data_IF_961775314164
#
_entry.id   IF_961775314164
#
_cell.length_a   1.000
_cell.length_b   1.000
_cell.length_c   1.000
_cell.angle_alpha   90.00
_cell.angle_beta   90.00
_cell.angle_gamma   90.00
#
_symmetry.space_group_name_H-M   'P 1'
#
loop_
_entity.id
_entity.type
_entity.pdbx_description
1 polymer ?
#
# COMPACT_ATOMS: atom_id res chain seq x y z
N UNK A 1 23.82 -38.01 6.91
CA UNK A 1 22.48 -37.86 6.82
C UNK A 1 21.76 -36.03 7.49
N UNK A 2 22.88 -35.29 7.37
CA UNK A 2 22.62 -33.81 7.73
C UNK A 2 23.09 -33.24 6.66
N UNK A 3 23.83 -33.38 5.57
CA UNK A 3 24.50 -32.78 4.15
C UNK A 3 23.60 -32.68 2.96
N UNK A 4 22.36 -33.34 3.04
CA UNK A 4 21.47 -33.38 1.90
C UNK A 4 20.85 -32.66 1.69
N UNK A 5 20.40 -31.91 3.19
CA UNK A 5 19.36 -30.85 2.94
C UNK A 5 19.56 -29.38 2.73
N UNK A 6 21.12 -29.18 1.98
CA UNK A 6 21.16 -27.95 2.15
C UNK A 6 20.98 -27.49 0.28
N UNK A 7 20.46 -28.49 0.00
CA UNK A 7 20.90 -28.55 -1.99
C UNK A 7 19.57 -28.38 -3.12
N UNK A 8 18.45 -27.70 -1.73
CA UNK A 8 17.15 -27.47 -2.34
C UNK A 8 16.57 -25.93 -1.89
N UNK A 9 17.34 -25.02 -1.15
CA UNK A 9 16.64 -23.41 -1.45
C UNK A 9 17.19 -23.28 -2.25
N UNK A 10 16.73 -23.17 -3.01
CA UNK A 10 16.69 -21.72 -4.51
C UNK A 10 16.55 -20.55 -3.59
N UNK A 11 17.43 -20.00 -2.79
CA UNK A 11 17.23 -18.93 -2.25
C UNK A 11 17.42 -17.92 -3.80
N UNK A 12 16.61 -17.61 -3.81
CA UNK A 12 16.11 -16.39 -5.15
C UNK A 12 16.57 -15.22 -4.37
N UNK A 13 18.13 -14.75 -4.17
CA UNK A 13 18.24 -13.50 -4.07
C UNK A 13 17.89 -12.59 -5.12
N UNK A 14 16.74 -11.98 -4.75
CA UNK A 14 16.52 -10.67 -5.65
C UNK A 14 17.43 -9.79 -5.64
N UNK A 15 18.37 -9.31 -6.03
CA UNK A 15 19.43 -8.27 -6.32
C UNK A 15 18.72 -6.91 -6.56
N UNK A 16 18.60 -6.19 -5.86
CA UNK A 16 17.85 -4.77 -6.61
C UNK A 16 19.13 -4.44 -7.41
N UNK A 17 18.38 -3.82 -8.52
CA UNK A 17 19.22 -3.44 -9.64
C UNK A 17 19.88 -1.96 -9.38
N UNK A 18 20.91 -1.75 -9.61
CA UNK A 18 21.71 -0.44 -9.04
C UNK A 18 21.78 0.03 -10.50
N UNK A 19 21.58 1.06 -10.70
CA UNK A 19 21.94 1.60 -11.61
C UNK A 19 22.66 2.51 -11.71
N UNK A 20 22.55 3.36 -10.38
CA UNK A 20 24.09 4.89 -10.61
C UNK A 20 24.96 3.98 -8.98
N UNK A 21 26.23 4.71 -9.80
CA UNK A 21 27.60 3.74 -9.58
C UNK A 21 27.81 4.36 -8.41
N UNK A 22 27.54 5.68 -7.72
CA UNK A 22 27.87 6.22 -7.26
C UNK A 22 27.08 6.40 -5.54
N UNK A 23 27.44 5.98 -4.43
CA UNK A 23 26.60 5.73 -3.25
C UNK A 23 26.39 7.02 -2.66
N UNK A 24 27.59 8.30 -2.98
CA UNK A 24 27.63 9.60 -2.37
C UNK A 24 26.78 10.88 -3.19
N UNK A 25 25.99 10.33 -4.06
CA UNK A 25 25.29 10.83 -4.86
C UNK A 25 23.71 11.38 -4.20
N UNK A 26 24.27 12.93 -3.90
CA UNK A 26 22.81 13.19 -2.75
C UNK A 26 21.35 13.28 -3.71
N UNK A 27 21.32 12.95 -5.14
CA UNK A 27 20.12 13.06 -5.91
C UNK A 27 20.19 11.57 -5.94
N UNK A 28 20.73 10.49 -5.35
CA UNK A 28 20.59 9.05 -6.11
C UNK A 28 19.62 8.50 -5.76
N UNK A 29 18.49 8.74 -5.33
CA UNK A 29 17.22 7.95 -5.13
C UNK A 29 16.56 8.48 -6.63
N UNK A 30 16.74 9.78 -6.99
CA UNK A 30 16.24 10.45 -8.10
C UNK A 30 16.83 10.11 -9.66
N UNK A 31 18.25 9.64 -9.10
CA UNK A 31 18.17 9.49 -10.70
C UNK A 31 18.66 8.05 -10.75
N UNK A 32 18.69 6.84 -9.67
CA UNK A 32 18.10 5.37 -10.00
C UNK A 32 16.58 5.34 -10.25
N UNK A 33 15.96 6.31 -9.50
CA UNK A 33 14.65 6.20 -10.71
C UNK A 33 14.33 6.83 -11.95
N UNK A 34 15.04 7.41 -12.44
CA UNK A 34 14.85 8.05 -13.52
C UNK A 34 15.75 7.13 -14.97
N UNK A 35 17.08 6.32 -13.89
CA UNK A 35 17.31 5.75 -15.20
C UNK A 35 16.56 4.10 -15.02
N UNK A 36 16.10 3.68 -14.61
CA UNK A 36 15.29 2.40 -13.89
C UNK A 36 14.22 2.45 -14.66
N UNK A 37 13.48 3.91 -14.78
CA UNK A 37 12.22 3.84 -15.72
C UNK A 37 12.47 4.28 -17.16
N UNK A 38 13.39 5.30 -17.51
CA UNK A 38 13.70 5.35 -18.86
C UNK A 38 13.09 4.50 -19.88
N UNK A 39 13.59 2.85 -19.76
CA UNK A 39 13.25 1.82 -20.74
C UNK A 39 11.86 1.58 -21.14
N UNK A 40 10.91 2.31 -19.66
CA UNK A 40 9.67 2.10 -19.69
C UNK A 40 8.71 3.29 -20.52
N UNK A 41 9.45 4.09 -20.18
CA UNK A 41 8.80 5.54 -21.12
C UNK A 41 9.19 5.36 -22.47
N UNK A 42 10.84 5.11 -22.72
CA UNK A 42 11.00 5.04 -24.35
C UNK A 42 10.36 3.71 -25.01
N UNK A 43 9.83 2.91 -24.40
CA UNK A 43 9.44 1.86 -24.43
C UNK A 43 8.12 1.48 -23.91
N UNK A 44 6.80 2.03 -23.85
CA UNK A 44 5.85 1.73 -22.93
C UNK A 44 4.97 0.60 -23.19
N UNK A 45 4.69 0.63 -24.87
CA UNK A 45 3.64 -0.59 -25.53
C UNK A 45 4.65 -2.29 -24.77
N UNK A 46 6.16 -2.40 -25.03
CA UNK A 46 6.70 -3.07 -24.29
C UNK A 46 7.01 -3.63 -22.80
N UNK A 47 6.83 -2.84 -22.42
CA UNK A 47 6.83 -2.96 -20.59
C UNK A 47 6.32 -3.90 -19.98
N UNK A 48 6.80 -4.24 -19.12
CA UNK A 48 6.05 -5.22 -17.96
C UNK A 48 6.78 -4.94 -16.46
N UNK A 49 5.68 -5.61 -16.00
CA UNK A 49 5.75 -5.56 -14.30
C UNK A 49 7.13 -5.83 -14.14
N UNK A 50 7.53 -5.47 -13.14
CA UNK A 50 9.56 -5.76 -12.67
C UNK A 50 9.28 -5.70 -11.21
N UNK A 51 9.57 -6.62 -10.58
CA UNK A 51 9.37 -6.90 -9.33
C UNK A 51 11.12 -6.46 -8.53
N UNK A 52 12.06 -6.75 -9.51
CA UNK A 52 12.83 -6.75 -9.19
C UNK A 52 13.60 -5.04 -9.24
N UNK A 53 12.78 -4.28 -10.05
CA UNK A 53 12.90 -2.80 -10.44
C UNK A 53 11.95 -1.98 -9.59
N UNK A 54 10.54 -2.74 -8.96
CA UNK A 54 10.61 -2.42 -7.98
C UNK A 54 10.88 -1.94 -6.50
N UNK A 55 11.33 -3.61 -6.33
CA UNK A 55 12.22 -2.87 -5.22
C UNK A 55 13.75 -1.90 -5.09
N UNK A 56 14.52 -2.07 -6.34
CA UNK A 56 14.85 -1.16 -6.27
C UNK A 56 14.91 0.45 -6.42
N UNK A 57 13.36 0.57 -6.55
CA UNK A 57 13.27 1.96 -6.69
C UNK A 57 12.27 2.02 -5.19
N UNK A 58 12.65 1.30 -3.92
CA UNK A 58 12.28 1.16 -2.86
C UNK A 58 13.15 2.24 -1.95
N UNK A 59 14.22 3.05 -2.19
CA UNK A 59 15.41 3.98 -2.07
C UNK A 59 14.03 5.54 -2.35
N UNK A 60 13.67 5.75 -3.62
CA UNK A 60 13.39 6.86 -3.70
C UNK A 60 11.48 6.98 -3.31
N UNK A 61 11.15 5.79 -3.12
CA UNK A 61 9.67 5.48 -2.11
C UNK A 61 9.74 6.06 -0.53
N UNK A 62 10.92 5.68 -0.44
CA UNK A 62 11.60 6.07 1.34
C UNK A 62 11.59 7.32 1.70
N UNK A 63 12.21 8.17 0.40
CA UNK A 63 12.48 9.39 0.61
C UNK A 63 11.46 10.41 0.48
N UNK A 64 10.55 10.19 -0.33
CA UNK A 64 8.97 10.48 -0.48
C UNK A 64 8.29 10.27 0.83
N UNK A 65 8.10 9.56 1.59
CA UNK A 65 7.46 8.78 2.57
C UNK A 65 8.47 9.70 3.77
N UNK A 66 9.83 10.07 3.79
CA UNK A 66 10.32 10.78 4.68
C UNK A 66 9.68 12.23 4.69
N UNK A 67 9.83 12.81 3.64
CA UNK A 67 9.30 14.17 3.06
C UNK A 67 7.73 14.41 3.39
N UNK A 68 6.79 13.13 3.86
CA UNK A 68 5.39 13.87 4.30
C UNK A 68 5.83 14.49 5.10
N UNK A 69 4.45 14.93 5.61
CA UNK A 69 4.15 15.88 7.07
C UNK A 69 3.98 14.83 8.33
N UNK A 70 4.56 15.41 9.22
CA UNK A 70 4.06 14.22 10.80
C UNK A 70 2.93 13.88 10.69
N UNK A 71 1.61 14.51 10.46
CA UNK A 71 0.45 14.03 10.60
C UNK A 71 0.43 13.01 9.62
N UNK A 72 0.69 13.22 8.50
CA UNK A 72 0.19 12.02 7.39
C UNK A 72 1.26 10.80 7.47
N UNK A 73 2.55 11.17 8.37
CA UNK A 73 3.28 10.00 8.66
C UNK A 73 2.79 9.15 9.68
N UNK A 74 1.97 10.17 11.10
CA UNK A 74 1.45 9.29 11.80
C UNK A 74 0.45 8.62 11.69
N UNK A 75 -0.71 8.88 10.59
CA UNK A 75 -1.22 7.85 9.73
C UNK A 75 -1.04 7.60 9.46
N UNK A 76 0.29 6.87 8.01
CA UNK A 76 0.64 5.82 7.48
C UNK A 76 1.05 4.86 8.78
N UNK A 77 1.91 4.95 9.87
CA UNK A 77 1.96 4.26 11.02
C UNK A 77 0.64 3.59 11.92
N UNK A 78 -0.06 4.45 11.91
CA UNK A 78 -1.25 3.75 12.28
C UNK A 78 -2.45 3.07 11.47
N UNK A 79 -2.49 3.41 10.59
CA UNK A 79 -3.18 2.52 9.42
C UNK A 79 -2.37 1.28 9.29
N UNK A 80 -1.21 1.09 9.01
CA UNK A 80 -0.08 -0.16 8.84
C UNK A 80 -0.33 -1.03 9.96
N UNK A 81 -0.10 -0.28 11.42
CA UNK A 81 -0.59 -1.36 12.47
C UNK A 81 -2.04 -1.24 12.73
N UNK A 82 -3.01 -0.87 12.04
CA UNK A 82 -4.49 -1.37 12.42
C UNK A 82 -4.58 -2.71 11.46
N UNK A 83 -3.72 -2.51 10.10
CA UNK A 83 -4.17 -3.59 9.40
C UNK A 83 -2.92 -5.01 10.04
N UNK A 84 -1.81 -4.97 10.22
CA UNK A 84 -0.70 -6.03 11.14
C UNK A 84 -1.45 -6.23 12.22
N UNK A 85 -2.13 -5.34 13.49
CA UNK A 85 -2.51 -6.18 14.41
C UNK A 85 -4.00 -5.98 15.04
N UNK A 86 -4.55 -4.61 14.11
CA UNK A 86 -5.96 -5.21 14.57
C UNK A 86 -6.88 -5.76 13.45
N UNK A 87 -6.22 -6.34 12.45
CA UNK A 87 -6.98 -7.11 11.40
C UNK A 87 -6.24 -8.91 11.63
N UNK A 88 -4.61 -8.51 11.44
CA UNK A 88 -3.72 -9.76 10.84
C UNK A 88 -4.13 -10.67 11.99
N UNK A 89 -3.25 -10.03 13.04
CA UNK A 89 -3.31 -10.75 15.03
C UNK A 89 -4.13 -11.15 15.49
N UNK A 90 -5.70 -10.75 15.16
CA UNK A 90 -7.02 -11.04 15.60
C UNK A 90 -7.47 -12.20 15.02
N UNK A 91 -7.02 -12.65 14.02
CA UNK A 91 -7.71 -13.72 12.99
C UNK A 91 -8.34 -13.12 11.65
N UNK A 92 -8.57 -11.81 11.51
CA UNK A 92 -9.74 -11.23 11.10
C UNK A 92 -9.12 -11.48 9.40
N UNK A 93 -7.86 -11.11 9.25
CA UNK A 93 -6.47 -11.51 7.98
C UNK A 93 -5.76 -12.51 7.90
N UNK A 94 -5.95 -13.66 8.54
CA UNK A 94 -5.10 -14.83 8.61
C UNK A 94 -4.59 -14.58 10.40
N UNK A 95 -4.41 -16.27 10.62
CA UNK A 95 -4.45 -16.58 12.13
C UNK A 95 -5.35 -16.06 12.93
N UNK A 96 -5.60 -16.93 13.49
CA UNK A 96 -6.21 -17.48 14.92
C UNK A 96 -7.62 -18.30 15.15
N UNK A 97 -8.12 -18.90 13.68
CA UNK A 97 -8.64 -20.21 13.59
C UNK A 97 -7.54 -21.45 13.20
N UNK A 98 -7.46 -22.01 14.34
CA UNK A 98 -6.28 -22.98 14.64
C UNK A 98 -7.09 -24.35 12.89
N UNK A 99 -7.88 -23.96 12.37
CA UNK A 99 -8.30 -24.51 10.88
C UNK A 99 -7.90 -23.73 9.64
N UNK A 100 -7.70 -22.44 9.45
CA UNK A 100 -7.13 -22.39 8.59
C UNK A 100 -6.02 -21.56 8.19
N UNK A 101 -4.71 -22.22 7.39
CA UNK A 101 -3.52 -22.06 6.96
C UNK A 101 -3.80 -20.97 6.25
N UNK A 102 -4.48 -20.13 6.17
CA UNK A 102 -4.23 -18.63 5.03
C UNK A 102 -3.65 -17.85 5.74
N UNK A 103 -2.58 -17.16 5.75
CA UNK A 103 -2.16 -15.74 6.06
C UNK A 103 -2.12 -14.53 4.81
N UNK A 104 -2.79 -13.97 5.14
CA UNK A 104 -2.80 -12.54 3.86
C UNK A 104 -1.94 -11.70 4.14
N UNK A 105 -1.19 -11.25 3.31
CA UNK A 105 0.03 -10.13 3.54
C UNK A 105 -0.71 -8.88 2.80
N UNK A 106 -0.98 -8.16 3.08
CA UNK A 106 -1.35 -6.56 2.48
C UNK A 106 0.00 -5.75 2.89
N UNK A 107 0.76 -5.69 1.83
CA UNK A 107 1.98 -4.91 1.59
C UNK A 107 2.13 -3.79 2.19
N UNK A 108 2.75 -2.80 2.75
CA UNK A 108 2.94 -1.81 3.38
C UNK A 108 2.59 -0.76 2.39
N UNK A 109 2.98 -0.87 1.12
CA UNK A 109 3.01 0.55 0.25
C UNK A 109 1.74 0.53 -0.21
N UNK A 110 1.05 -0.35 -0.08
CA UNK A 110 -0.13 0.17 -0.48
C UNK A 110 -1.14 0.95 0.82
N UNK A 111 -0.69 0.29 1.50
CA UNK A 111 -1.35 1.66 2.69
C UNK A 111 -0.91 2.86 2.63
N UNK A 112 0.69 3.05 2.32
CA UNK A 112 0.94 4.44 1.86
C UNK A 112 0.54 5.23 1.27
N UNK A 113 0.10 4.48 0.03
CA UNK A 113 -0.43 5.05 -1.08
C UNK A 113 -1.63 5.47 -0.95
N UNK A 114 -2.28 4.64 -0.25
CA UNK A 114 -3.90 5.00 0.11
C UNK A 114 -4.20 6.32 1.24
N UNK A 115 -3.03 6.30 2.23
CA UNK A 115 -3.37 7.38 2.90
C UNK A 115 -2.58 8.55 2.53
N UNK A 116 -1.74 8.74 1.46
CA UNK A 116 -0.94 9.90 0.95
C UNK A 116 -1.85 10.51 -0.78
N UNK A 117 -2.77 9.64 -1.10
CA UNK A 117 -3.99 9.72 -2.08
C UNK A 117 -4.97 10.11 -0.92
N UNK A 118 -5.66 9.55 0.45
CA UNK A 118 -6.46 10.50 1.13
C UNK A 118 -6.08 11.66 1.12
N UNK A 119 -5.07 12.39 1.65
CA UNK A 119 -4.29 13.40 1.94
C UNK A 119 -4.86 14.51 0.68
N UNK A 120 -4.47 13.80 0.02
CA UNK A 120 -4.86 14.77 -1.53
C UNK A 120 -5.93 15.02 -2.05
N UNK A 121 -6.86 13.73 -1.79
CA UNK A 121 -8.40 14.33 -2.14
C UNK A 121 -8.75 15.32 -0.71
N UNK A 122 -8.84 15.07 -0.14
CA UNK A 122 -8.84 16.44 1.43
C UNK A 122 -8.28 17.79 0.85
N UNK A 123 -6.93 17.68 0.87
CA UNK A 123 -6.52 18.83 0.06
C UNK A 123 -7.18 19.90 -0.47
N UNK A 124 -7.26 18.68 -1.96
CA UNK A 124 -8.82 19.15 -3.07
C UNK A 124 -10.13 18.98 -2.54
N UNK A 125 -10.39 19.18 -1.51
CA UNK A 125 -11.69 20.10 -1.14
C UNK A 125 -12.57 18.75 -1.17
N UNK A 126 -11.96 17.29 -1.52
CA UNK A 126 -12.99 16.36 -1.47
C UNK A 126 -13.51 15.65 -3.11
N UNK A 127 -14.32 14.81 -3.34
CA UNK A 127 -14.82 14.33 -4.63
C UNK A 127 -16.11 15.36 -4.83
N UNK A 128 -15.83 16.08 -5.84
CA UNK A 128 -16.76 17.29 -6.91
C UNK A 128 -17.42 18.57 -5.34
N UNK A 129 -16.25 18.50 -4.65
CA UNK A 129 -16.73 19.91 -3.81
C UNK A 129 -16.04 21.29 -4.71
N UNK A 130 -16.94 22.38 -4.61
CA UNK A 130 -16.84 23.52 -5.68
C UNK A 130 -15.05 23.96 -5.07
N UNK A 131 -14.63 24.50 -5.80
CA UNK A 131 -13.09 24.65 -5.41
C UNK A 131 -12.96 25.66 -4.36
N UNK A 132 -12.58 24.83 -3.02
CA UNK A 132 -12.59 25.89 -1.51
C UNK A 132 -11.62 27.16 -2.03
N UNK A 133 -12.09 28.20 -1.80
CA UNK A 133 -10.78 29.15 -2.09
C UNK A 133 -10.32 29.47 -1.03
N UNK A 134 -9.61 28.41 -0.20
CA UNK A 134 -8.91 28.29 0.71
C UNK A 134 -8.16 26.67 0.76
N UNK A 135 -6.87 27.09 0.16
CA UNK A 135 -5.42 26.25 -0.23
C UNK A 135 -5.91 24.87 1.08
N UNK A 136 -6.00 24.42 1.49
CA UNK A 136 -5.64 23.62 2.54
C UNK A 136 -4.08 22.58 2.20
N UNK A 137 -3.35 22.70 3.22
CA UNK A 137 -1.83 22.08 3.01
C UNK A 137 -2.44 20.49 3.91
N UNK A 138 -1.04 19.60 3.64
CA UNK A 138 -1.28 18.74 4.56
C UNK A 138 -1.50 18.84 6.19
N UNK A 139 -0.30 19.64 6.44
CA UNK A 139 -0.62 20.47 8.25
C UNK A 139 -2.00 20.89 8.55
N UNK A 140 -3.04 21.50 7.30
CA UNK A 140 -4.34 21.75 8.73
C UNK A 140 -5.24 20.24 8.33
N UNK A 141 -5.03 19.49 7.77
CA UNK A 141 -5.94 18.24 8.21
C UNK A 141 -5.57 17.55 9.71
N UNK A 142 -6.79 17.37 10.33
CA UNK A 142 -6.47 16.59 11.50
C UNK A 142 -6.39 14.97 10.93
N UNK A 143 -5.79 14.37 12.18
CA UNK A 143 -5.13 13.08 11.63
C UNK A 143 -6.36 12.02 11.97
N UNK A 144 -7.22 11.98 12.65
CA UNK A 144 -8.24 11.62 12.68
C UNK A 144 -9.51 11.58 11.11
N UNK A 145 -9.55 12.69 10.61
CA UNK A 145 -9.84 12.94 9.14
C UNK A 145 -9.64 12.12 8.20
N UNK A 146 -8.22 12.28 8.23
CA UNK A 146 -7.22 11.77 7.37
C UNK A 146 -6.98 10.12 7.16
N UNK A 147 -7.64 9.71 8.32
CA UNK A 147 -7.68 8.11 8.78
C UNK A 147 -9.09 7.31 8.40
N UNK A 148 -9.89 8.04 8.82
CA UNK A 148 -11.42 8.05 8.15
C UNK A 148 -11.18 8.21 6.81
N UNK A 149 -10.59 9.32 6.26
CA UNK A 149 -10.90 9.23 4.64
C UNK A 149 -9.94 8.03 3.93
N UNK A 150 -8.60 8.02 4.53
CA UNK A 150 -7.87 6.38 4.08
C UNK A 150 -9.17 4.98 4.19
N UNK A 151 -9.17 4.87 5.09
CA UNK A 151 -10.60 4.14 5.33
C UNK A 151 -11.61 4.01 4.11
N UNK A 152 -12.06 5.02 4.09
CA UNK A 152 -13.03 5.35 2.73
C UNK A 152 -12.44 4.97 1.47
N UNK A 153 -11.21 5.51 1.24
CA UNK A 153 -10.24 5.01 0.06
C UNK A 153 -9.98 3.37 -0.19
N UNK A 154 -9.96 2.77 1.19
CA UNK A 154 -9.50 1.45 1.22
C UNK A 154 -10.86 0.74 0.48
N UNK A 155 -12.11 0.83 1.45
CA UNK A 155 -13.47 0.67 0.79
C UNK A 155 -13.18 0.76 -0.59
N UNK A 156 -13.35 2.16 -0.89
CA UNK A 156 -13.57 1.93 -2.32
C UNK A 156 -12.66 1.39 -3.26
N UNK A 157 -11.23 1.07 -3.32
CA UNK A 157 -10.45 -0.35 -3.48
C UNK A 157 -10.67 -1.19 -3.61
N UNK A 158 -11.47 -1.79 -2.30
CA UNK A 158 -12.16 -3.12 -2.02
C UNK A 158 -13.25 -3.51 -2.87
N UNK A 159 -14.48 -2.35 -2.96
CA UNK A 159 -15.89 -2.89 -3.51
C UNK A 159 -16.15 -1.92 -4.42
N UNK A 160 -15.21 -1.12 -5.75
CA UNK A 160 -15.61 -0.71 -6.41
C UNK A 160 -13.90 -0.67 -7.75
N UNK A 161 -14.55 -0.16 -8.60
CA UNK A 161 -13.26 -0.15 -9.91
C UNK A 161 -12.79 1.33 -9.53
N UNK A 162 -11.88 1.29 -8.39
CA UNK A 162 -11.28 2.68 -8.29
C UNK A 162 -9.95 2.79 -8.51
N UNK A 163 -9.67 3.65 -9.10
CA UNK A 163 -8.28 4.19 -9.49
C UNK A 163 -7.43 4.71 -8.43
N UNK A 164 -6.36 3.84 -7.68
CA UNK A 164 -5.86 5.30 -7.08
C UNK A 164 -4.27 5.29 -7.78
N UNK A 165 -3.78 6.43 -8.25
CA UNK A 165 -3.08 7.30 -9.03
C UNK A 165 -2.61 8.72 -7.95
N UNK A 166 -1.59 8.98 -7.67
CA UNK A 166 -0.84 10.17 -7.11
C UNK A 166 -0.79 10.68 -7.58
N UNK A 167 -1.60 12.40 -7.46
CA UNK A 167 -1.24 13.70 -8.16
C UNK A 167 0.50 14.07 -8.76
N UNK A 168 1.13 13.85 -7.40
CA UNK A 168 2.45 14.05 -7.51
C UNK A 168 3.44 12.84 -8.22
N UNK A 169 2.82 11.66 -8.68
CA UNK A 169 3.67 10.17 -8.90
C UNK A 169 5.18 10.98 -10.00
N UNK A 170 5.77 10.21 -10.13
CA UNK A 170 6.95 10.28 -10.67
C UNK A 170 6.75 10.41 -12.79
N UNK A 171 5.84 10.36 -12.54
CA UNK A 171 5.00 10.21 -13.95
C UNK A 171 3.50 10.82 -14.29
N UNK A 172 3.65 11.27 -15.76
CA UNK A 172 2.35 11.96 -16.21
C UNK A 172 1.39 10.85 -16.56
N UNK A 173 -0.27 10.93 -16.07
CA UNK A 173 -1.35 10.12 -16.38
C UNK A 173 -1.21 9.86 -17.68
N UNK A 174 -0.56 10.46 -18.38
CA UNK A 174 -0.11 9.67 -20.15
C UNK A 174 0.63 8.54 -19.95
N UNK A 175 1.59 8.49 -19.36
CA UNK A 175 2.80 7.91 -19.25
C UNK A 175 1.83 6.41 -18.88
N UNK A 176 1.25 6.94 -17.09
CA UNK A 176 0.56 6.05 -16.66
C UNK A 176 -0.16 5.15 -17.62
N UNK A 177 -0.99 5.44 -18.38
CA UNK A 177 -2.07 5.37 -19.72
C UNK A 177 -1.32 4.49 -20.21
N UNK A 178 -0.23 4.75 -20.99
CA UNK A 178 0.42 4.05 -21.94
C UNK A 178 0.86 2.67 -21.37
N UNK A 179 1.13 2.16 -20.62
CA UNK A 179 1.23 1.41 -19.41
C UNK A 179 0.27 0.15 -18.77
N UNK A 180 -0.81 0.86 -19.24
CA UNK A 180 -2.40 0.44 -18.59
C UNK A 180 -2.48 -1.17 -18.90
N UNK A 181 -1.94 -2.30 -20.06
CA UNK A 181 -1.48 -3.54 -20.32
C UNK A 181 -1.22 -4.30 -18.87
N UNK A 182 0.13 -3.54 -18.14
CA UNK A 182 0.60 -3.98 -17.06
C UNK A 182 -0.15 -3.88 -15.65
N UNK A 183 -1.41 -3.49 -15.88
CA UNK A 183 -1.85 -3.44 -14.65
C UNK A 183 -3.10 -4.85 -14.66
N UNK A 184 -3.38 -5.33 -15.39
CA UNK A 184 -4.39 -6.35 -15.54
C UNK A 184 -5.86 -6.19 -15.22
N UNK A 185 -6.59 -7.07 -15.07
CA UNK A 185 -8.41 -7.34 -15.28
C UNK A 185 -9.06 -7.11 -14.46
N UNK A 186 -7.94 -6.98 -13.22
CA UNK A 186 -8.99 -7.30 -11.85
C UNK A 186 -9.57 -5.72 -11.33
N UNK A 187 -9.83 -4.93 -11.73
CA UNK A 187 -10.62 -3.67 -11.80
C UNK A 187 -10.32 -2.77 -10.47
N UNK A 188 -9.09 -3.79 -9.43
CA UNK A 188 -8.53 -2.54 -8.83
C UNK A 188 -6.88 -2.08 -8.95
N UNK A 189 -6.76 -0.52 -9.20
CA UNK A 189 -5.57 0.03 -9.50
C UNK A 189 -5.34 0.36 -8.29
N UNK A 190 -4.18 0.06 -7.64
CA UNK A 190 -3.28 1.28 -6.74
C UNK A 190 -2.00 0.68 -7.48
N UNK A 191 -1.38 2.13 -8.40
CA UNK A 191 -0.17 2.45 -8.64
C UNK A 191 1.31 2.77 -8.13
N UNK A 192 1.79 1.95 -8.00
CA UNK A 192 3.45 2.53 -7.83
C UNK A 192 3.85 4.11 -7.73
N UNK A 193 3.66 4.73 -6.46
CA UNK A 193 4.26 6.09 -6.95
C UNK A 193 5.34 6.60 -8.14
N UNK A 194 6.19 5.74 -8.21
CA UNK A 194 7.48 5.83 -8.99
C UNK A 194 7.64 5.14 -10.76
N UNK A 195 6.56 3.63 -10.19
CA UNK A 195 6.42 3.01 -11.42
C UNK A 195 5.13 2.67 -11.95
N UNK A 196 4.46 3.25 -12.86
CA UNK A 196 3.04 2.84 -13.80
C UNK A 196 2.77 1.59 -13.91
N UNK A 197 4.11 0.85 -14.21
CA UNK A 197 3.87 -0.97 -14.64
C UNK A 197 2.97 -1.69 -13.38
N UNK A 198 3.67 -0.93 -12.19
CA UNK A 198 3.54 -2.11 -10.87
C UNK A 198 2.30 -1.28 -10.29
N UNK A 199 1.31 -2.27 -10.55
CA UNK A 199 -0.28 -2.18 -9.58
C UNK A 199 0.21 -2.54 -8.41
N UNK A 200 0.65 -2.58 -7.45
CA UNK A 200 0.62 -2.85 -5.78
C UNK A 200 -0.89 -3.47 -5.47
N UNK A 201 -1.82 -3.40 -6.14
CA UNK A 201 -3.23 -4.48 -5.71
C UNK A 201 -3.04 -5.49 -6.33
N UNK A 202 -2.11 -6.01 -7.10
CA UNK A 202 -2.24 -7.72 -7.51
C UNK A 202 -1.24 -8.01 -6.49
N UNK A 203 -0.24 -7.57 -5.54
CA UNK A 203 1.05 -8.48 -5.04
C UNK A 203 0.17 -8.27 -3.78
N UNK A 204 -0.77 -8.56 -3.39
CA UNK A 204 -1.17 -9.15 -1.53
C UNK A 204 -1.24 -10.21 -2.03
N UNK A 205 -0.51 -11.13 -1.08
CA UNK A 205 -0.68 -12.28 -1.54
C UNK A 205 -1.33 -13.03 -0.23
N UNK A 206 -1.48 -14.59 -0.76
CA UNK A 206 -2.00 -15.32 0.54
C UNK A 206 -0.78 -16.66 0.46
N UNK A 207 -0.26 -16.50 1.79
CA UNK A 207 0.30 -17.48 2.30
C UNK A 207 -0.16 -18.64 2.80
N UNK A 208 -0.35 -19.63 2.02
CA UNK A 208 -0.30 -21.23 2.96
C UNK A 208 0.83 -21.68 3.84
N UNK A 209 0.49 -22.00 5.12
CA UNK A 209 1.34 -22.54 5.65
C UNK A 209 1.81 -23.76 5.33
N UNK A 210 1.17 -25.06 4.69
CA UNK A 210 1.37 -26.61 4.61
C UNK A 210 1.57 -26.77 2.99
N UNK A 211 1.55 -26.11 2.20
CA UNK A 211 1.70 -26.18 0.61
C UNK A 211 2.89 -25.45 0.11
N UNK A 212 4.00 -26.15 -0.75
CA UNK A 212 4.53 -25.35 -1.31
C UNK A 212 4.14 -23.89 -2.36
N UNK A 213 4.88 -22.85 -2.11
CA UNK A 213 4.11 -21.46 -2.08
C UNK A 213 3.13 -21.08 -3.03
N UNK A 214 1.77 -21.32 -3.34
CA UNK A 214 1.01 -21.15 -4.42
C UNK A 214 0.95 -19.18 -4.47
N UNK A 215 2.15 -18.67 -4.58
CA UNK A 215 2.13 -17.55 -5.06
C UNK A 215 1.19 -17.26 -6.29
N UNK A 216 -0.09 -17.45 -5.99
CA UNK A 216 -1.60 -17.03 -6.66
C UNK A 216 -1.51 -15.78 -6.67
N UNK A 217 -0.98 -14.98 -8.03
CA UNK A 217 -1.16 -13.70 -8.60
C UNK A 217 -2.36 -12.75 -8.15
N UNK A 218 -2.52 -12.30 -7.17
CA UNK A 218 -3.44 -11.46 -6.27
C UNK A 218 -4.09 -12.01 -5.19
N UNK A 219 -4.53 -11.09 -4.64
CA UNK A 219 -5.35 -10.94 -3.46
C UNK A 219 -6.72 -11.77 -3.90
N UNK A 220 -7.15 -13.22 -3.35
CA UNK A 220 -8.98 -13.59 -3.62
C UNK A 220 -10.08 -12.61 -3.28
N UNK A 221 -10.76 -12.74 -3.69
CA UNK A 221 -11.62 -11.71 -4.06
C UNK A 221 -12.56 -11.47 -2.63
N UNK A 222 -12.37 -12.68 -1.98
CA UNK A 222 -13.04 -12.67 -0.43
C UNK A 222 -12.26 -12.21 0.26
N UNK A 223 -11.03 -11.67 0.13
CA UNK A 223 -10.03 -11.19 1.44
C UNK A 223 -10.25 -9.61 0.87
N UNK A 224 -10.06 -8.93 -0.29
CA UNK A 224 -10.81 -7.85 -0.38
C UNK A 224 -12.08 -7.13 0.14
N UNK A 225 -13.09 -8.29 -0.17
CA UNK A 225 -14.70 -8.50 0.66
C UNK A 225 -13.79 -8.41 2.34
N UNK A 226 -13.35 -8.72 2.43
CA UNK A 226 -13.07 -8.76 4.20
C UNK A 226 -12.62 -7.54 4.45
N UNK A 227 -11.15 -6.84 3.85
CA UNK A 227 -10.68 -6.10 3.97
C UNK A 227 -11.50 -4.49 4.02
N UNK A 228 -12.19 -4.71 2.68
CA UNK A 228 -13.10 -3.58 2.89
C UNK A 228 -14.29 -3.73 4.00
N UNK A 229 -14.98 -4.83 3.87
CA UNK A 229 -15.93 -4.63 5.55
C UNK A 229 -15.61 -4.29 6.49
N UNK A 230 -14.03 -4.31 6.92
CA UNK A 230 -13.31 -4.16 8.09
C UNK A 230 -13.54 -2.51 8.02
N UNK A 231 -12.45 -2.10 7.28
CA UNK A 231 -12.56 -0.51 6.99
C UNK A 231 -14.22 0.28 7.06
N UNK A 232 -14.83 -0.08 6.32
CA UNK A 232 -16.63 0.08 6.65
C UNK A 232 -16.81 0.42 7.91
N UNK A 233 -16.61 -1.04 8.54
CA UNK A 233 -17.18 -1.33 9.98
C UNK A 233 -16.58 -0.23 10.74
N UNK A 234 -15.34 0.31 10.98
CA UNK A 234 -14.16 0.99 11.49
C UNK A 234 -14.66 2.41 11.37
N UNK A 235 -14.88 2.58 10.22
CA UNK A 235 -15.02 4.21 9.51
C UNK A 235 -16.85 4.30 10.00
N UNK A 236 -17.47 3.35 10.23
CA UNK A 236 -18.82 3.64 10.98
C UNK A 236 -18.42 3.85 12.37
N UNK A 237 -18.15 2.83 13.27
CA UNK A 237 -17.30 3.01 15.04
C UNK A 237 -17.04 4.68 14.70
N UNK A 238 -16.15 5.03 14.15
CA UNK A 238 -15.40 6.58 14.25
C UNK A 238 -16.11 7.50 14.32
N UNK A 239 -17.70 6.90 13.27
CA UNK A 239 -18.52 8.50 13.39
C UNK A 239 -19.47 8.44 14.21
N UNK A 240 -19.78 7.13 15.07
CA UNK A 240 -20.99 7.33 15.75
C UNK A 240 -20.82 6.52 16.89
N UNK A 241 -19.97 6.03 17.33
CA UNK A 241 -19.32 5.38 18.88
C UNK A 241 -18.32 5.97 19.22
N UNK A 242 -18.70 6.08 21.13
CA UNK A 242 -18.21 6.85 21.52
C UNK A 242 -16.28 6.36 21.58
N UNK A 243 -15.49 6.86 22.07
CA UNK A 243 -13.51 6.40 21.92
C UNK A 243 -13.64 5.76 23.00
N UNK A 244 -14.52 5.84 24.35
CA UNK A 244 -14.03 4.42 25.12
C UNK A 244 -14.59 2.80 24.74
N UNK A 245 -15.39 2.96 23.60
CA UNK A 245 -15.93 1.80 23.07
C UNK A 245 -14.71 1.88 21.83
N UNK A 246 -14.48 2.27 20.94
CA UNK A 246 -13.64 2.46 19.97
C UNK A 246 -11.87 1.64 20.85
N UNK A 247 -12.03 1.93 22.13
CA UNK A 247 -10.77 1.31 22.55
C UNK A 247 -10.51 0.09 22.88
N UNK A 248 -11.77 0.18 23.44
CA UNK A 248 -11.72 -1.27 24.14
C UNK A 248 -12.47 -2.56 23.61
N UNK A 249 -13.45 -2.57 22.25
CA UNK A 249 -14.24 -3.15 21.70
C UNK A 249 -13.81 -3.27 19.92
N UNK A 250 -13.11 -2.05 19.55
CA UNK A 250 -12.70 -2.26 18.25
C UNK A 250 -11.50 -2.77 18.12
N UNK A 251 -11.48 -2.62 16.44
CA UNK A 251 -10.21 -3.53 16.05
C UNK A 251 -8.50 -2.05 16.24
N UNK A 252 -9.25 -0.84 15.76
CA UNK A 252 -8.38 -0.15 16.30
C UNK A 252 -7.63 0.46 17.38
N UNK A 253 -8.99 -0.46 18.69
CA UNK A 253 -8.28 -0.13 19.79
C UNK A 253 -7.18 -1.08 20.44
N UNK A 254 -6.82 -2.59 19.64
CA UNK A 254 -5.82 -3.25 19.36
C UNK A 254 -5.15 -2.51 19.54
N UNK A 255 -4.79 -1.90 17.63
CA UNK A 255 -3.61 -1.43 17.16
C UNK A 255 -2.77 0.00 18.14
N UNK A 256 -4.30 0.80 18.52
CA UNK A 256 -3.51 1.58 19.77
C UNK A 256 -3.31 1.06 20.77
N UNK A 257 -3.26 -0.05 21.79
CA UNK A 257 -2.68 -0.85 22.41
C UNK A 257 -1.52 -0.99 22.13
N UNK A 258 -1.21 -1.67 21.30
CA UNK A 258 -0.21 -1.97 20.48
C UNK A 258 0.99 -0.83 20.52
N UNK A 259 0.62 -0.08 20.47
CA UNK A 259 1.28 1.39 20.31
C UNK A 259 2.00 2.02 21.27
N UNK A 260 0.69 1.47 22.80
CA UNK A 260 1.55 1.91 24.10
C UNK A 260 2.84 1.58 24.63
N UNK A 261 2.07 -0.04 24.64
CA UNK A 261 3.58 -1.23 24.43
C UNK A 261 5.00 -1.30 23.98
N UNK A 262 5.12 -0.33 22.71
CA UNK A 262 6.13 -0.24 21.83
C UNK A 262 6.89 0.78 22.24
#
# INVERSE_FOLDING_TARGET
>A
AFKDAASELEIDFLVAQDAVRNPSCKDRPSEQARALMAPVHERPAEARPDKARCIALGESLTERIKGLHANVNAVVRLAKLWVKRGLVQQGLLGADAPEREVHIKVPGILIEVLVMFACQQLVAGGRGGKPSTRTKQPKDIEQLDLFIETLRVLQEVCESRVQVILRDADYTPQQAQAVRHCWGDTGRVVLHPVDPTWNIAHHVCIRDVQGPERNTKGMLPETWTLLGRQARKLRKALKTEAWSAIWSQSTLGTALKALEES
#
